data_IF_312081652027
#
_entry.id   IF_312081652027
#
_cell.length_a   1.000
_cell.length_b   1.000
_cell.length_c   1.000
_cell.angle_alpha   90.00
_cell.angle_beta   90.00
_cell.angle_gamma   90.00
#
_symmetry.space_group_name_H-M   'P 1'
#
loop_
_entity.id
_entity.type
_entity.pdbx_description
1 polymer ?
#
# COMPACT_ATOMS: atom_id res chain seq x y z
N UNK A 1 -21.67 15.98 5.80
CA UNK A 1 -19.81 15.96 5.86
C UNK A 1 -19.49 16.94 4.34
N UNK A 2 -18.25 17.33 3.88
CA UNK A 2 -17.59 18.02 3.06
C UNK A 2 -17.25 16.94 2.28
N UNK A 3 -16.97 17.34 0.73
CA UNK A 3 -16.57 16.26 -0.22
C UNK A 3 -15.06 16.10 0.13
N UNK A 4 -14.02 15.40 0.29
CA UNK A 4 -12.62 15.04 -0.22
C UNK A 4 -11.67 15.53 -1.38
N UNK A 5 -11.11 16.38 -1.68
CA UNK A 5 -10.76 17.37 -2.70
C UNK A 5 -9.33 16.91 -2.64
N UNK A 6 -8.84 15.97 -3.98
CA UNK A 6 -7.57 15.57 -4.27
C UNK A 6 -6.72 16.46 -5.17
N UNK A 7 -7.51 16.65 -6.12
CA UNK A 7 -6.47 18.20 -7.05
C UNK A 7 -7.60 18.87 -7.27
N UNK A 8 -7.44 19.95 -7.86
CA UNK A 8 -8.70 20.95 -9.11
C UNK A 8 -9.38 19.79 -9.56
N UNK A 9 -9.36 18.57 -9.95
CA UNK A 9 -10.18 17.56 -11.28
C UNK A 9 -10.53 16.64 -10.60
N UNK A 10 -10.03 16.38 -9.53
CA UNK A 10 -10.14 14.73 -9.14
C UNK A 10 -10.55 15.21 -7.55
N UNK A 11 -12.07 14.97 -7.17
CA UNK A 11 -12.46 14.98 -5.81
C UNK A 11 -13.46 13.51 -5.32
N UNK A 12 -13.95 13.16 -4.33
CA UNK A 12 -14.45 12.28 -3.74
C UNK A 12 -15.70 13.05 -3.45
N UNK A 13 -17.00 12.54 -3.73
CA UNK A 13 -18.35 13.70 -3.16
C UNK A 13 -18.40 12.92 -2.42
N UNK A 14 -19.56 13.89 -1.36
CA UNK A 14 -20.00 13.50 0.26
C UNK A 14 -20.93 12.11 0.09
N UNK A 15 -21.20 11.84 -1.17
CA UNK A 15 -22.68 10.56 -1.60
C UNK A 15 -21.53 9.51 -1.40
N UNK A 16 -20.08 9.59 -1.70
CA UNK A 16 -19.19 8.07 -2.05
C UNK A 16 -18.61 7.61 -1.00
N UNK A 17 -18.79 8.92 0.52
CA UNK A 17 -18.37 8.50 1.61
C UNK A 17 -19.22 7.75 3.07
N UNK A 18 -18.93 7.15 3.78
CA UNK A 18 -19.78 6.36 4.50
C UNK A 18 -18.97 6.56 5.71
N UNK A 19 -18.94 6.81 7.07
CA UNK A 19 -18.24 7.00 8.26
C UNK A 19 -19.22 6.51 9.18
N UNK A 20 -18.66 5.43 9.75
CA UNK A 20 -18.83 4.69 11.08
C UNK A 20 -17.98 5.06 12.53
N UNK A 21 -18.42 5.52 13.38
CA UNK A 21 -17.71 5.32 14.60
C UNK A 21 -17.50 3.86 15.48
N UNK A 22 -16.25 3.58 15.66
CA UNK A 22 -16.18 2.20 16.37
C UNK A 22 -15.49 2.58 17.61
N UNK A 23 -15.77 1.40 19.00
CA UNK A 23 -14.94 1.73 20.01
C UNK A 23 -13.43 1.29 19.64
N UNK A 24 -12.19 1.88 19.73
CA UNK A 24 -11.13 1.52 19.41
C UNK A 24 -10.84 0.48 20.63
N UNK A 25 -9.92 -0.67 19.68
CA UNK A 25 -9.41 -1.55 20.55
C UNK A 25 -8.20 -1.33 20.74
N UNK A 26 -7.74 -1.84 22.20
CA UNK A 26 -6.40 -1.73 22.99
C UNK A 26 -6.32 -1.95 24.81
N UNK A 27 -5.31 -1.81 25.43
CA UNK A 27 -4.95 -2.24 26.67
C UNK A 27 -5.27 -0.82 27.08
N UNK A 28 -6.72 -0.48 27.43
CA UNK A 28 -6.92 1.09 27.99
C UNK A 28 -7.92 1.31 28.83
N UNK A 29 -7.67 2.08 30.14
CA UNK A 29 -8.64 2.38 30.92
C UNK A 29 -10.25 2.57 30.38
N UNK A 30 -10.91 2.83 31.39
CA UNK A 30 -12.36 2.78 31.22
C UNK A 30 -13.05 3.91 29.79
N UNK A 31 -12.06 4.94 29.46
CA UNK A 31 -12.20 5.74 28.67
C UNK A 31 -12.68 5.21 26.93
N UNK A 32 -11.59 4.26 27.06
CA UNK A 32 -11.32 3.37 25.68
C UNK A 32 -12.72 2.83 25.35
N UNK A 33 -13.24 2.11 26.51
CA UNK A 33 -14.24 1.20 26.42
C UNK A 33 -15.71 2.09 26.10
N UNK A 34 -16.05 3.55 26.65
CA UNK A 34 -17.26 3.88 26.42
C UNK A 34 -17.12 5.26 25.37
N UNK A 35 -16.13 4.86 24.66
CA UNK A 35 -15.98 6.38 23.75
C UNK A 35 -16.22 5.57 22.40
N UNK A 36 -16.58 5.60 21.12
CA UNK A 36 -16.35 5.33 19.79
C UNK A 36 -15.53 6.39 19.00
N UNK A 37 -14.15 6.35 19.17
CA UNK A 37 -13.22 7.59 19.09
C UNK A 37 -11.94 6.81 17.35
N UNK A 38 -12.54 5.62 17.21
CA UNK A 38 -11.94 4.98 16.27
C UNK A 38 -13.18 4.85 14.94
N UNK A 39 -12.24 5.66 14.06
CA UNK A 39 -13.29 6.13 12.67
C UNK A 39 -12.88 4.60 11.46
N UNK A 40 -14.13 4.32 10.93
CA UNK A 40 -14.06 3.21 9.56
C UNK A 40 -14.67 4.30 8.84
N UNK A 41 -13.86 4.81 7.91
CA UNK A 41 -13.90 5.39 6.55
C UNK A 41 -14.19 4.27 5.39
N UNK A 42 -15.24 4.15 4.83
CA UNK A 42 -15.15 3.89 3.41
C UNK A 42 -15.56 4.56 2.22
N UNK A 43 -14.83 4.47 0.83
CA UNK A 43 -15.41 5.11 0.03
C UNK A 43 -15.43 4.47 -0.85
N UNK A 44 -16.41 4.44 -2.06
CA UNK A 44 -16.72 3.39 -3.43
C UNK A 44 -15.92 5.05 -4.22
N UNK A 45 -14.81 3.83 -4.64
CA UNK A 45 -14.42 3.97 -5.60
C UNK A 45 -15.10 4.62 -7.49
N UNK A 46 -15.70 3.46 -7.12
CA UNK A 46 -16.31 4.29 -8.58
C UNK A 46 -17.21 5.45 -8.99
N UNK A 47 -17.03 5.70 -7.53
CA UNK A 47 -18.33 7.48 -7.43
C UNK A 47 -17.32 8.74 -7.47
N UNK A 48 -15.83 8.18 -7.61
CA UNK A 48 -14.55 9.29 -7.74
C UNK A 48 -14.40 9.80 -9.13
N UNK A 49 -14.45 11.19 -8.61
CA UNK A 49 -15.02 11.96 -10.01
C UNK A 49 -13.37 12.51 -10.65
N UNK A 50 -13.32 12.88 -11.87
CA UNK A 50 -11.91 12.80 -12.38
C UNK A 50 -10.54 12.03 -12.57
N UNK A 51 -11.54 10.59 -11.98
CA UNK A 51 -10.11 9.88 -12.24
C UNK A 51 -10.31 9.51 -13.91
N UNK A 52 -8.75 9.66 -14.65
CA UNK A 52 -8.67 8.56 -15.58
C UNK A 52 -8.66 7.05 -15.46
N UNK A 53 -9.44 6.43 -16.29
CA UNK A 53 -9.42 4.74 -16.40
C UNK A 53 -8.19 4.32 -15.81
N UNK A 54 -7.01 4.90 -16.43
CA UNK A 54 -5.95 4.44 -15.95
C UNK A 54 -5.19 4.55 -14.42
N UNK A 55 -5.70 6.38 -14.19
CA UNK A 55 -5.99 6.08 -12.76
C UNK A 55 -6.52 5.08 -11.72
N UNK A 56 -7.96 5.00 -12.18
CA UNK A 56 -8.71 4.05 -11.52
C UNK A 56 -7.79 2.98 -11.60
N UNK A 57 -7.64 2.06 -12.32
CA UNK A 57 -6.91 0.89 -12.53
C UNK A 57 -5.76 0.88 -11.02
N UNK A 58 -5.11 2.03 -11.51
CA UNK A 58 -3.95 2.05 -10.36
C UNK A 58 -4.01 2.10 -8.55
N UNK A 59 -5.37 2.94 -8.40
CA UNK A 59 -5.79 2.95 -7.28
C UNK A 59 -6.30 1.59 -7.03
N UNK A 60 -7.26 1.22 -7.72
CA UNK A 60 -7.50 -0.53 -7.27
C UNK A 60 -6.45 -1.64 -7.00
N UNK A 61 -5.57 -1.31 -8.15
CA UNK A 61 -4.35 -2.38 -7.59
C UNK A 61 -3.45 -1.86 -6.26
N UNK A 62 -3.54 -0.71 -6.13
CA UNK A 62 -2.86 0.26 -4.79
C UNK A 62 -4.08 -0.16 -3.08
N UNK A 63 -5.11 -0.51 -3.34
CA UNK A 63 -5.62 -0.46 -2.65
C UNK A 63 -6.21 -1.81 -2.30
N UNK A 64 -5.95 -3.30 -3.06
CA UNK A 64 -7.05 -4.26 -3.06
C UNK A 64 -6.99 -4.76 -1.95
N UNK A 65 -5.90 -4.94 -1.53
CA UNK A 65 -5.65 -5.14 0.35
C UNK A 65 -6.80 -4.57 1.26
N UNK A 66 -7.29 -3.51 1.16
CA UNK A 66 -8.15 -2.75 1.72
C UNK A 66 -9.34 -2.22 1.62
N UNK A 67 -10.15 -3.58 0.61
CA UNK A 67 -11.20 -3.52 0.32
C UNK A 67 -12.21 -4.25 0.92
N UNK A 68 -13.41 -3.66 0.75
CA UNK A 68 -14.13 -4.87 1.86
C UNK A 68 -15.04 -5.61 0.82
N UNK A 69 -15.95 -6.60 1.28
CA UNK A 69 -16.78 -7.33 0.45
C UNK A 69 -17.72 -7.05 -0.66
N UNK A 70 -17.71 -5.33 -0.61
CA UNK A 70 -18.84 -4.16 -1.72
C UNK A 70 -17.72 -3.82 -3.00
N UNK A 71 -16.31 -4.27 -2.43
CA UNK A 71 -15.17 -3.03 -3.39
C UNK A 71 -15.01 -1.67 -2.79
N UNK A 72 -15.64 -1.58 -1.45
CA UNK A 72 -15.26 -0.35 -1.24
C UNK A 72 -13.95 0.15 -0.48
N UNK A 73 -13.45 1.15 -0.76
CA UNK A 73 -12.25 1.10 0.16
C UNK A 73 -12.49 1.48 1.45
N UNK A 74 -12.07 0.75 2.31
CA UNK A 74 -11.71 0.98 4.32
C UNK A 74 -10.69 1.70 4.52
N UNK A 75 -10.78 2.97 5.68
CA UNK A 75 -9.22 3.41 6.07
C UNK A 75 -9.89 3.39 7.05
N UNK A 76 -9.25 3.31 8.31
CA UNK A 76 -9.74 3.16 9.62
C UNK A 76 -8.17 4.24 10.37
N UNK A 77 -8.79 4.84 11.39
CA UNK A 77 -7.84 5.73 12.24
C UNK A 77 -8.61 5.70 13.86
N UNK A 78 -7.37 6.19 14.38
CA UNK A 78 -7.88 5.70 15.47
C UNK A 78 -6.16 6.43 16.35
N UNK A 79 -5.69 7.84 16.05
CA UNK A 79 -4.83 8.43 15.88
C UNK A 79 -4.42 9.02 17.11
N UNK A 80 -5.62 9.51 17.53
CA UNK A 80 -5.76 10.21 18.69
C UNK A 80 -7.73 9.99 19.59
N UNK A 81 -7.56 10.36 20.77
CA UNK A 81 -8.74 9.95 21.84
C UNK A 81 -10.19 11.23 21.12
N UNK A 82 -9.90 12.11 20.50
CA UNK A 82 -11.15 12.92 19.28
C UNK A 82 -11.44 12.38 18.28
N UNK A 83 -12.43 12.26 18.05
CA UNK A 83 -13.49 11.65 17.27
C UNK A 83 -13.08 12.14 15.40
N UNK A 84 -13.09 13.92 15.97
CA UNK A 84 -12.91 14.68 14.63
C UNK A 84 -11.78 14.88 14.16
N UNK A 85 -10.95 14.75 14.71
CA UNK A 85 -9.15 14.61 14.46
C UNK A 85 -9.45 13.15 13.84
N UNK A 86 -9.88 11.98 14.32
CA UNK A 86 -9.81 10.82 13.60
C UNK A 86 -10.19 10.71 12.39
N UNK A 87 -11.67 11.65 11.62
CA UNK A 87 -12.13 11.91 10.50
C UNK A 87 -11.07 12.14 9.66
N UNK A 88 -10.48 13.56 10.30
CA UNK A 88 -9.82 14.15 9.38
C UNK A 88 -8.51 13.40 9.04
N UNK A 89 -7.80 12.92 9.69
CA UNK A 89 -6.95 11.75 9.62
C UNK A 89 -7.36 10.91 8.68
N UNK A 90 -8.43 10.16 8.84
CA UNK A 90 -9.20 8.82 7.42
C UNK A 90 -8.86 9.40 6.09
N UNK A 91 -9.76 10.88 6.04
CA UNK A 91 -9.85 11.97 5.20
C UNK A 91 -8.24 12.14 4.36
N UNK A 92 -7.08 12.45 5.30
CA UNK A 92 -6.04 12.72 4.40
C UNK A 92 -5.60 11.40 4.14
N UNK A 93 -5.62 10.43 4.96
CA UNK A 93 -5.22 9.06 4.10
C UNK A 93 -5.95 8.96 2.66
N UNK A 94 -7.03 8.82 2.41
CA UNK A 94 -7.79 8.20 1.78
C UNK A 94 -7.28 9.31 0.10
N UNK A 95 -7.24 10.87 0.75
CA UNK A 95 -6.10 11.78 -0.29
C UNK A 95 -5.10 11.25 -0.63
N UNK A 96 -4.00 11.10 0.12
CA UNK A 96 -3.12 10.33 -0.10
C UNK A 96 -2.59 9.02 -1.35
N UNK A 97 -4.11 8.16 -0.95
CA UNK A 97 -4.36 6.82 -1.62
C UNK A 97 -4.56 7.13 -3.42
N UNK A 98 -5.45 8.59 -3.23
CA UNK A 98 -5.71 8.64 -4.40
C UNK A 98 -4.56 9.54 -5.07
N UNK A 99 -3.66 10.32 -4.37
CA UNK A 99 -2.84 11.65 -5.02
C UNK A 99 -1.71 10.37 -5.53
N UNK A 100 -1.60 9.33 -4.78
CA UNK A 100 -0.38 8.18 -5.31
C UNK A 100 -1.04 7.61 -6.58
N UNK A 101 -2.19 7.17 -6.62
CA UNK A 101 -2.68 6.74 -7.95
C UNK A 101 -2.98 7.62 -8.78
N UNK A 102 -2.75 8.98 -9.00
CA UNK A 102 -2.71 9.95 -10.24
C UNK A 102 -1.20 9.72 -10.59
N UNK A 103 -0.13 9.60 -10.28
CA UNK A 103 1.77 9.56 -10.61
C UNK A 103 1.51 8.64 -11.40
N UNK A 104 2.08 8.60 -12.52
CA UNK A 104 2.03 7.81 -13.34
C UNK A 104 3.63 7.06 -13.03
N UNK A 105 3.55 5.85 -13.06
CA UNK A 105 4.89 5.33 -12.66
C UNK A 105 5.85 5.07 -13.89
N UNK A 106 7.02 5.45 -13.65
CA UNK A 106 8.09 5.90 -14.92
C UNK A 106 8.18 4.13 -15.86
N UNK A 107 8.16 3.92 -16.52
CA UNK A 107 8.58 2.45 -16.98
C UNK A 107 9.78 2.03 -17.13
N UNK A 108 10.15 1.19 -16.28
CA UNK A 108 11.23 0.40 -15.67
C UNK A 108 11.91 0.09 -17.24
N UNK A 109 12.86 0.25 -18.45
CA UNK A 109 13.64 -0.03 -19.45
C UNK A 109 14.91 -1.34 -18.51
N UNK A 110 14.46 -2.30 -19.13
CA UNK A 110 15.62 -3.36 -18.71
C UNK A 110 17.09 -3.23 -18.89
N UNK A 111 17.84 -2.89 -17.94
CA UNK A 111 19.28 -2.91 -18.49
C UNK A 111 20.00 -4.02 -18.75
N UNK A 112 20.89 -4.09 -19.23
CA UNK A 112 21.46 -5.44 -19.80
C UNK A 112 22.74 -5.55 -18.35
N UNK A 113 23.54 -6.89 -17.99
CA UNK A 113 24.19 -6.94 -17.75
C UNK A 113 25.92 -6.24 -17.90
N UNK A 114 26.49 -5.29 -17.39
CA UNK A 114 27.65 -5.10 -17.99
C UNK A 114 28.75 -6.22 -18.06
N UNK A 115 29.33 -5.77 -18.87
CA UNK A 115 30.91 -7.01 -19.45
C UNK A 115 31.52 -7.64 -18.08
N UNK A 116 31.90 -6.15 -17.46
CA UNK A 116 32.66 -6.48 -16.39
C UNK A 116 31.29 -7.69 -15.34
N UNK A 117 30.04 -7.23 -14.69
CA UNK A 117 29.64 -7.99 -14.09
C UNK A 117 29.16 -9.55 -14.59
N UNK A 118 28.98 -9.95 -16.05
CA UNK A 118 29.21 -10.93 -16.56
C UNK A 118 30.59 -11.88 -16.17
N UNK A 119 31.66 -10.87 -16.36
CA UNK A 119 33.04 -11.99 -16.42
C UNK A 119 33.46 -12.16 -14.46
N UNK A 120 32.99 -11.18 -14.13
CA UNK A 120 32.82 -11.43 -12.31
C UNK A 120 31.68 -12.71 -12.10
N UNK A 121 30.47 -13.10 -12.86
CA UNK A 121 29.36 -14.11 -12.53
C UNK A 121 30.33 -15.17 -12.70
N UNK A 122 31.04 -15.24 -13.80
CA UNK A 122 31.83 -16.44 -13.97
C UNK A 122 32.65 -16.54 -13.73
N UNK A 123 33.91 -15.70 -13.22
CA UNK A 123 34.77 -16.19 -12.34
C UNK A 123 34.71 -16.85 -10.70
N UNK A 124 33.05 -16.23 -10.45
CA UNK A 124 32.97 -16.64 -9.40
C UNK A 124 31.96 -18.23 -9.15
N UNK A 125 31.30 -18.43 -10.63
CA UNK A 125 30.89 -19.82 -10.47
C UNK A 125 31.98 -20.91 -10.86
N UNK A 126 32.93 -20.38 -11.83
CA UNK A 126 34.11 -21.46 -11.76
C UNK A 126 35.26 -21.20 -10.55
N UNK A 127 35.17 -20.64 -9.72
CA UNK A 127 35.23 -20.98 -8.42
C UNK A 127 34.82 -21.73 -7.54
N UNK A 128 33.62 -21.81 -7.37
CA UNK A 128 32.32 -22.74 -6.62
C UNK A 128 32.68 -24.15 -7.53
N UNK A 129 32.97 -24.35 -9.02
CA UNK A 129 33.35 -25.47 -9.19
C UNK A 129 34.15 -26.00 -9.29
N UNK A 130 35.68 -25.37 -8.78
CA UNK A 130 36.79 -26.12 -9.00
C UNK A 130 36.68 -26.68 -7.18
N UNK A 131 35.81 -25.60 -6.04
CA UNK A 131 35.66 -25.85 -4.44
C UNK A 131 34.69 -27.26 -4.38
N UNK A 132 33.62 -27.04 -5.53
CA UNK A 132 32.56 -29.20 -5.58
C UNK A 132 33.43 -29.78 -6.12
N UNK A 133 34.32 -29.78 -7.44
CA UNK A 133 34.94 -30.56 -7.22
C UNK A 133 35.94 -31.12 -6.59
N UNK A 134 36.89 -30.50 -5.91
CA UNK A 134 37.66 -30.72 -4.62
C UNK A 134 37.03 -31.59 -3.46
N UNK A 135 35.63 -31.18 -3.17
CA UNK A 135 34.67 -31.96 -2.10
C UNK A 135 34.41 -33.55 -2.55
N UNK A 136 33.74 -33.60 -4.10
CA UNK A 136 33.41 -34.83 -4.78
C UNK A 136 34.45 -36.08 -4.91
N UNK A 137 36.11 -35.13 -4.70
CA UNK A 137 37.00 -36.39 -4.82
C UNK A 137 36.77 -37.09 -3.94
N UNK A 138 36.96 -38.69 -3.90
CA UNK A 138 36.68 -39.43 -2.82
C UNK A 138 38.44 -39.24 -2.31
N UNK A 139 38.44 -38.97 -1.25
CA UNK A 139 39.93 -38.72 -0.32
C UNK A 139 40.05 -40.38 -0.20
N UNK A 140 41.22 -40.72 -0.80
CA UNK A 140 41.64 -41.71 -0.57
C UNK A 140 42.66 -42.32 1.13
N UNK A 141 41.08 -42.92 1.63
CA UNK A 141 41.35 -43.41 3.06
C UNK A 141 41.41 -44.91 2.82
N UNK A 142 43.11 -44.93 2.90
CA UNK A 142 43.85 -45.93 3.55
C UNK A 142 44.54 -45.46 4.85
#
# INVERSE_FOLDING_TARGET
>A
MSAIVVSETVRVPESAITVRATRASGPGGQHVNKVATKIDLRVELTRIEGLSEAARRRLHDLVAHRLDADGRLVVTSQLTRTQSLNVEDARAKVRELIAAALVRPTPRRATRPTRTSRERRIAGKKQRGGVKRLRASPGDWS
#
